data_IF_197144360095
#
_entry.id   IF_197144360095
#
_cell.length_a   1.000
_cell.length_b   1.000
_cell.length_c   1.000
_cell.angle_alpha   90.00
_cell.angle_beta   90.00
_cell.angle_gamma   90.00
#
_symmetry.space_group_name_H-M   'P 1'
#
loop_
_entity.id
_entity.type
_entity.pdbx_description
1 polymer ?
#
# COMPACT_ATOMS: atom_id res chain seq x y z
N UNK A 1 -18.98 11.80 7.70
CA UNK A 1 -18.75 10.36 8.23
C UNK A 1 -17.54 10.04 9.01
N UNK A 2 -16.35 10.02 9.90
CA UNK A 2 -15.49 9.66 10.22
C UNK A 2 -14.98 7.71 10.60
N UNK A 3 -13.78 7.68 10.52
CA UNK A 3 -13.07 5.99 9.94
C UNK A 3 -13.85 5.40 11.63
N UNK A 4 -13.99 4.30 11.90
CA UNK A 4 -14.13 3.83 12.86
C UNK A 4 -12.64 2.82 13.52
N UNK A 5 -12.40 3.44 14.73
CA UNK A 5 -11.12 2.46 15.31
C UNK A 5 -10.26 0.97 14.65
N UNK A 6 -11.59 0.52 14.77
CA UNK A 6 -11.48 -0.78 13.79
C UNK A 6 -10.94 -0.79 12.40
N UNK A 7 -11.75 0.27 11.72
CA UNK A 7 -11.15 0.73 10.21
C UNK A 7 -9.71 1.56 9.89
N UNK A 8 -9.33 1.92 10.72
CA UNK A 8 -8.00 2.56 11.46
C UNK A 8 -6.94 1.56 11.43
N UNK A 9 -7.38 0.76 12.40
CA UNK A 9 -6.20 -0.32 13.00
C UNK A 9 -5.93 -1.13 11.39
N UNK A 10 -7.22 -1.44 10.91
CA UNK A 10 -6.78 -2.03 9.26
C UNK A 10 -6.46 -1.69 9.13
N UNK A 11 -6.01 -0.55 8.08
CA UNK A 11 -5.33 0.43 7.89
C UNK A 11 -3.90 0.27 8.01
N UNK A 12 -3.94 0.55 9.13
CA UNK A 12 -1.97 0.96 9.76
C UNK A 12 -1.55 -0.93 9.98
N UNK A 13 -2.15 -1.81 9.65
CA UNK A 13 -2.04 -3.25 9.74
C UNK A 13 -1.69 -3.58 8.55
N UNK A 14 -2.53 -2.68 7.57
CA UNK A 14 -2.57 -3.45 5.72
C UNK A 14 -0.93 -2.63 5.73
N UNK A 15 -0.78 -1.02 6.04
CA UNK A 15 -0.01 -0.20 5.77
C UNK A 15 1.69 -0.80 5.78
N UNK A 16 1.63 -1.69 7.36
CA UNK A 16 2.85 -2.19 8.02
C UNK A 16 3.36 -3.71 7.13
N UNK A 17 2.13 -3.98 6.92
CA UNK A 17 2.27 -5.98 6.44
C UNK A 17 2.52 -5.78 4.80
N UNK A 18 2.32 -4.97 4.08
CA UNK A 18 2.39 -5.26 2.84
C UNK A 18 3.99 -4.94 2.21
N UNK A 19 4.03 -6.09 1.42
CA UNK A 19 5.77 -6.41 1.15
C UNK A 19 5.49 -6.11 -0.51
N UNK A 20 5.85 -4.73 -1.15
CA UNK A 20 5.59 -4.16 -2.35
C UNK A 20 6.86 -4.42 -2.97
N UNK A 21 7.06 -5.07 -4.06
CA UNK A 21 8.49 -4.63 -4.74
C UNK A 21 8.24 -4.07 -6.20
N UNK A 22 9.45 -3.67 -6.60
CA UNK A 22 9.68 -3.30 -8.18
C UNK A 22 9.69 -3.97 -8.83
N UNK A 23 8.95 -2.99 -10.15
CA UNK A 23 8.76 -4.60 -10.84
C UNK A 23 10.45 -4.76 -11.60
N UNK A 24 10.95 -3.49 -11.89
CA UNK A 24 12.23 -3.45 -12.87
C UNK A 24 13.29 -3.95 -11.97
N UNK A 25 13.37 -3.51 -11.00
CA UNK A 25 15.06 -3.37 -10.28
C UNK A 25 14.85 -4.55 -8.68
N UNK A 26 13.66 -4.68 -8.68
CA UNK A 26 13.33 -5.78 -7.09
C UNK A 26 12.68 -5.33 -5.95
N UNK A 27 13.62 -4.02 -6.35
CA UNK A 27 13.55 -3.32 -4.54
C UNK A 27 12.57 -3.10 -3.77
N UNK A 28 12.14 -3.34 -2.83
CA UNK A 28 11.22 -3.31 -1.91
C UNK A 28 10.50 -1.95 -1.62
N UNK A 29 9.81 -1.55 -1.87
CA UNK A 29 8.83 -0.33 -2.07
C UNK A 29 8.53 -0.19 -0.48
N UNK A 30 8.41 1.10 0.30
CA UNK A 30 8.26 1.21 1.93
C UNK A 30 6.60 2.33 1.40
N UNK A 31 5.70 2.02 2.25
CA UNK A 31 4.71 3.17 2.31
C UNK A 31 5.19 4.56 2.10
N UNK A 32 4.31 5.42 1.39
CA UNK A 32 4.78 6.85 0.87
C UNK A 32 5.22 7.35 -0.24
N UNK A 33 6.65 6.23 -0.81
CA UNK A 33 7.25 6.21 -1.76
C UNK A 33 6.15 6.29 -3.15
N UNK A 34 6.54 7.14 -3.86
CA UNK A 34 5.73 7.37 -5.13
C UNK A 34 6.77 7.09 -6.69
N UNK A 35 7.82 6.94 -6.11
CA UNK A 35 8.89 6.20 -7.47
C UNK A 35 9.96 5.16 -6.49
N UNK A 36 10.33 4.37 -6.81
CA UNK A 36 11.43 3.05 -6.69
C UNK A 36 12.30 3.54 -6.40
N UNK A 37 12.87 4.09 -4.79
CA UNK A 37 14.09 4.57 -4.52
C UNK A 37 15.47 4.23 -4.63
N UNK A 38 15.64 2.62 -5.55
CA UNK A 38 16.62 2.62 -5.99
C UNK A 38 16.84 3.03 -7.91
N UNK A 39 15.98 2.89 -8.09
CA UNK A 39 16.02 2.81 -10.12
C UNK A 39 14.87 3.92 -10.29
N UNK A 40 14.40 4.72 -9.92
CA UNK A 40 13.85 5.79 -10.11
C UNK A 40 12.27 5.46 -11.08
N UNK A 41 12.34 4.04 -10.96
CA UNK A 41 10.71 3.70 -12.09
C UNK A 41 9.69 3.78 -11.28
N UNK A 42 8.80 4.00 -11.76
CA UNK A 42 7.10 5.22 -11.19
C UNK A 42 6.35 3.85 -10.81
N UNK A 43 5.96 3.97 -9.76
CA UNK A 43 5.07 2.49 -9.32
C UNK A 43 3.93 3.11 -8.89
N UNK A 44 3.25 4.15 -9.68
CA UNK A 44 2.05 4.36 -9.34
C UNK A 44 1.16 3.10 -9.54
N UNK A 45 1.02 2.14 -10.30
CA UNK A 45 0.04 0.82 -10.30
C UNK A 45 0.92 -0.26 -9.47
N UNK A 46 1.69 -0.15 -8.64
CA UNK A 46 1.83 -1.05 -7.55
C UNK A 46 1.01 -0.62 -6.43
N UNK A 47 0.93 1.30 -6.18
CA UNK A 47 -0.17 1.74 -5.06
C UNK A 47 -0.87 1.53 -5.18
N UNK A 48 -1.71 1.98 -6.59
CA UNK A 48 -3.09 1.42 -6.38
C UNK A 48 -3.55 0.05 -6.08
N UNK A 49 -2.46 -0.79 -7.17
CA UNK A 49 -2.83 -2.40 -6.76
C UNK A 49 -3.01 -2.64 -4.94
N UNK A 50 -2.27 -2.26 -4.31
CA UNK A 50 -1.77 -2.28 -2.57
C UNK A 50 -3.26 -1.62 -2.25
N UNK A 51 -3.56 -0.05 -2.46
CA UNK A 51 -4.91 0.52 -1.92
C UNK A 51 -5.90 -0.33 -2.15
N UNK A 52 -6.17 -0.45 -3.70
CA UNK A 52 -7.40 -1.47 -3.47
C UNK A 52 -7.63 -3.23 -2.57
N UNK A 53 -6.25 -3.62 -2.66
CA UNK A 53 -6.32 -4.95 -1.80
C UNK A 53 -6.84 -4.21 -0.11
N UNK A 54 -6.08 -2.91 0.47
CA UNK A 54 -6.31 -2.71 1.41
C UNK A 54 -7.53 -2.22 2.05
N UNK A 55 -8.46 -1.63 0.85
CA UNK A 55 -9.97 -1.83 0.86
C UNK A 55 -11.11 -2.82 0.83
N UNK A 56 -10.64 -4.04 0.37
CA UNK A 56 -11.69 -5.13 0.05
C UNK A 56 -11.91 -5.73 1.35
N UNK A 57 -11.28 -6.00 2.56
CA UNK A 57 -12.07 -5.93 3.88
C UNK A 57 -12.88 -5.05 4.78
N UNK A 58 -12.46 -3.55 4.17
CA UNK A 58 -13.19 -2.53 4.72
C UNK A 58 -14.54 -2.71 4.42
N UNK A 59 -15.08 -2.78 3.17
CA UNK A 59 -15.69 -2.64 2.39
C UNK A 59 -17.35 -3.36 3.37
N UNK A 60 -16.58 -4.16 3.89
CA UNK A 60 -17.79 -4.79 4.60
C UNK A 60 -18.12 -4.77 6.41
N UNK A 61 -16.85 -3.96 6.67
CA UNK A 61 -16.33 -3.53 8.13
C UNK A 61 -17.65 -2.07 8.61
#
# INVERSE_FOLDING_TARGET
MSATEEQISHVVQAMSSATISCPECKTRIRYGDYECPRCGNDIEDQLRAWAAWMLEPIRDL
#
